data_IF_447128767608
#
_entry.id   IF_447128767608
#
_cell.length_a   1.000
_cell.length_b   1.000
_cell.length_c   1.000
_cell.angle_alpha   90.00
_cell.angle_beta   90.00
_cell.angle_gamma   90.00
#
_symmetry.space_group_name_H-M   'P 1'
#
loop_
_entity.id
_entity.type
_entity.pdbx_description
1 polymer ?
#
# COMPACT_ATOMS: atom_id res chain seq x y z
N UNK A 1 -8.57 11.94 15.70
CA UNK A 1 -8.08 10.74 16.85
C UNK A 1 -6.74 10.72 17.46
N UNK A 2 -5.98 10.53 18.19
CA UNK A 2 -4.88 9.98 18.68
C UNK A 2 -4.61 8.66 18.98
N UNK A 3 -3.41 8.07 19.33
CA UNK A 3 -3.12 6.97 19.34
C UNK A 3 -3.69 6.68 20.96
N UNK A 4 -4.11 5.45 21.29
CA UNK A 4 -4.81 5.51 22.57
C UNK A 4 -3.59 4.76 23.21
N UNK A 5 -2.30 3.63 22.91
CA UNK A 5 -1.81 3.45 24.05
C UNK A 5 -0.22 3.33 22.47
N UNK A 6 0.76 4.72 22.68
CA UNK A 6 1.84 4.94 21.66
C UNK A 6 2.81 3.88 21.82
N UNK A 7 3.70 3.43 23.58
CA UNK A 7 4.62 2.56 23.45
C UNK A 7 4.22 1.65 23.43
N UNK A 8 3.06 0.65 23.68
CA UNK A 8 2.43 -0.88 22.53
C UNK A 8 2.71 -0.48 21.41
N UNK A 9 1.96 0.30 20.88
CA UNK A 9 1.83 0.43 19.32
C UNK A 9 3.42 0.59 18.92
N UNK A 10 4.26 1.42 19.30
CA UNK A 10 5.67 1.23 19.03
C UNK A 10 6.16 -0.37 18.92
N UNK A 11 6.24 -0.87 19.68
CA UNK A 11 6.59 -2.02 19.98
C UNK A 11 5.77 -3.23 18.99
N UNK A 12 4.54 -3.06 18.95
CA UNK A 12 4.63 -3.83 17.83
C UNK A 12 4.43 -3.37 16.31
N UNK A 13 5.02 -2.26 16.38
CA UNK A 13 4.84 -1.74 14.73
C UNK A 13 6.83 -2.28 14.70
N UNK A 14 7.46 -2.24 15.75
CA UNK A 14 9.01 -2.66 15.29
C UNK A 14 8.61 -3.88 15.34
N UNK A 15 8.23 -4.39 15.86
CA UNK A 15 8.36 -6.18 15.41
C UNK A 15 7.89 -6.58 14.46
N UNK A 16 6.74 -6.04 13.68
CA UNK A 16 5.98 -6.05 12.59
C UNK A 16 7.21 -5.84 11.41
N UNK A 17 7.87 -4.69 11.89
CA UNK A 17 8.62 -4.01 10.63
C UNK A 17 10.09 -5.15 10.47
N UNK A 18 10.87 -5.97 11.61
CA UNK A 18 11.46 -6.85 11.81
C UNK A 18 10.91 -8.07 11.06
N UNK A 19 9.86 -8.34 11.10
CA UNK A 19 9.32 -9.67 10.56
C UNK A 19 8.84 -9.32 9.53
N UNK A 20 9.41 -8.18 8.77
CA UNK A 20 8.85 -7.95 7.26
C UNK A 20 9.90 -7.76 6.24
N UNK A 21 11.08 -6.84 6.92
CA UNK A 21 12.27 -6.58 6.15
C UNK A 21 12.84 -7.22 5.52
N UNK A 22 12.79 -8.77 6.24
CA UNK A 22 13.63 -10.02 4.97
C UNK A 22 13.07 -10.19 3.70
N UNK A 23 11.86 -9.45 3.54
CA UNK A 23 10.97 -9.82 2.51
C UNK A 23 10.81 -8.61 1.77
N UNK A 24 11.32 -7.42 2.23
CA UNK A 24 11.47 -6.42 1.09
C UNK A 24 12.25 -7.18 -0.22
N UNK A 25 13.11 -7.40 -0.42
CA UNK A 25 14.13 -7.88 -1.44
C UNK A 25 13.34 -8.78 -2.68
N UNK A 26 12.75 -9.88 -2.05
CA UNK A 26 11.65 -10.76 -2.86
C UNK A 26 10.46 -9.93 -3.38
N UNK A 27 10.19 -9.04 -2.58
CA UNK A 27 9.09 -8.32 -3.15
C UNK A 27 9.07 -6.76 -4.01
N UNK A 28 10.81 -6.10 -3.92
CA UNK A 28 11.05 -5.39 -4.95
C UNK A 28 10.97 -6.14 -6.08
N UNK A 29 11.85 -7.60 -6.08
CA UNK A 29 12.30 -8.08 -7.25
C UNK A 29 10.94 -8.94 -8.11
N UNK A 30 9.66 -9.15 -7.77
CA UNK A 30 8.42 -9.08 -7.84
C UNK A 30 7.85 -7.84 -8.55
N UNK A 31 7.82 -6.58 -7.52
CA UNK A 31 7.00 -5.28 -8.38
C UNK A 31 7.96 -5.21 -9.57
N UNK A 32 9.33 -5.32 -9.84
CA UNK A 32 10.51 -5.21 -10.94
C UNK A 32 9.83 -5.70 -12.27
N UNK A 33 10.05 -7.06 -11.89
CA UNK A 33 9.35 -8.18 -12.89
C UNK A 33 7.92 -7.64 -13.41
N UNK A 34 7.34 -7.27 -12.98
CA UNK A 34 5.22 -6.66 -12.67
C UNK A 34 5.83 -5.53 -13.80
N UNK A 35 6.97 -4.59 -13.27
CA UNK A 35 6.48 -2.82 -13.93
C UNK A 35 7.60 -3.30 -15.51
N UNK A 36 8.56 -4.09 -15.59
CA UNK A 36 8.97 -4.52 -16.23
C UNK A 36 7.93 -4.99 -18.39
N UNK A 37 6.98 -6.21 -17.12
CA UNK A 37 5.98 -6.24 -18.32
C UNK A 37 4.73 -5.72 -17.96
N UNK A 38 4.72 -4.46 -17.65
CA UNK A 38 3.97 -3.97 -17.73
C UNK A 38 4.47 -2.48 -19.16
N UNK A 39 5.46 -2.39 -18.81
CA UNK A 39 6.14 -1.47 -20.54
C UNK A 39 5.90 -2.28 -21.48
N UNK A 40 6.34 -3.86 -21.04
CA UNK A 40 5.89 -4.31 -22.61
C UNK A 40 4.78 -5.29 -22.49
N UNK A 41 3.68 -4.10 -21.77
CA UNK A 41 2.12 -4.64 -22.06
C UNK A 41 1.59 -6.02 -22.27
N UNK A 42 2.68 -6.63 -21.05
CA UNK A 42 2.20 -8.45 -20.78
C UNK A 42 1.45 -8.09 -19.50
N UNK A 43 1.57 -7.40 -18.56
CA UNK A 43 1.18 -7.24 -17.33
C UNK A 43 -0.22 -7.00 -17.70
N UNK A 44 -1.17 -7.50 -16.64
CA UNK A 44 -2.64 -6.95 -16.08
C UNK A 44 -2.82 -6.23 -15.27
N UNK A 45 -3.79 -5.77 -14.75
CA UNK A 45 -4.17 -5.05 -13.40
C UNK A 45 -5.60 -5.24 -13.04
N UNK A 46 -6.17 -5.60 -12.11
CA UNK A 46 -7.60 -5.66 -11.50
C UNK A 46 -7.95 -4.77 -10.82
N UNK A 47 -9.52 -4.07 -10.46
CA UNK A 47 -9.88 -3.32 -9.26
C UNK A 47 -10.80 -4.02 -8.61
N UNK A 48 -10.53 -5.06 -7.63
CA UNK A 48 -11.40 -5.46 -6.66
C UNK A 48 -12.27 -4.84 -6.08
N UNK A 49 -13.54 -5.04 -6.14
CA UNK A 49 -14.95 -4.21 -5.61
C UNK A 49 -14.92 -3.67 -4.31
N UNK A 50 -14.34 -3.78 -3.61
CA UNK A 50 -14.90 -3.08 -2.09
C UNK A 50 -15.98 -1.95 -2.06
N UNK A 51 -16.92 -1.31 -1.89
CA UNK A 51 -18.12 -1.28 -1.19
C UNK A 51 -17.39 0.77 -1.54
N UNK A 52 -16.35 0.62 -0.60
CA UNK A 52 -15.39 1.85 -0.54
C UNK A 52 -14.44 2.16 -1.19
N UNK A 53 -14.49 1.11 -2.26
CA UNK A 53 -13.99 1.67 -3.77
C UNK A 53 -14.70 2.54 -4.71
N UNK A 54 -16.20 2.66 -5.12
CA UNK A 54 -16.80 3.58 -5.62
C UNK A 54 -17.03 4.89 -4.91
N UNK A 55 -16.35 4.78 -3.83
CA UNK A 55 -16.24 7.01 -3.38
C UNK A 55 -14.94 7.18 -3.53
N UNK A 56 -14.11 6.46 -3.86
CA UNK A 56 -12.56 6.68 -4.12
C UNK A 56 -12.44 6.87 -4.97
N UNK A 57 -12.59 6.21 -6.48
CA UNK A 57 -13.08 6.25 -7.52
C UNK A 57 -13.18 7.52 -7.97
N UNK A 58 -14.08 8.40 -7.22
CA UNK A 58 -14.41 9.69 -7.85
C UNK A 58 -13.31 11.01 -7.73
N UNK A 59 -12.70 10.83 -6.59
CA UNK A 59 -11.45 11.50 -6.17
C UNK A 59 -9.96 11.00 -6.53
N UNK A 60 -9.53 9.84 -6.83
CA UNK A 60 -8.81 9.45 -7.49
C UNK A 60 -8.61 8.74 -8.81
N UNK A 61 -7.75 9.32 -10.05
CA UNK A 61 -7.85 8.75 -11.59
C UNK A 61 -7.14 7.42 -11.71
N UNK A 62 -7.57 6.83 -12.16
CA UNK A 62 -6.86 5.43 -12.94
C UNK A 62 -5.54 6.09 -13.32
N UNK A 63 -5.01 7.21 -14.01
CA UNK A 63 -3.78 7.61 -14.04
C UNK A 63 -3.02 7.79 -12.96
N UNK A 64 -3.11 8.35 -11.94
CA UNK A 64 -2.39 8.26 -10.36
C UNK A 64 -2.25 7.14 -9.82
N UNK A 65 -3.42 5.96 -10.05
CA UNK A 65 -3.28 4.75 -9.66
C UNK A 65 -1.80 3.86 -10.69
N UNK A 66 -1.76 4.00 -11.86
CA UNK A 66 -0.75 3.32 -12.48
C UNK A 66 0.62 4.31 -12.27
N UNK A 67 0.31 5.51 -12.16
CA UNK A 67 1.85 6.12 -11.58
C UNK A 67 2.50 5.49 -10.04
N UNK A 68 1.67 5.29 -9.13
CA UNK A 68 2.14 4.87 -7.70
C UNK A 68 2.08 3.20 -8.32
N UNK A 69 1.60 2.41 -9.10
CA UNK A 69 1.99 0.99 -9.78
C UNK A 69 3.69 1.18 -10.25
N UNK A 70 3.39 1.82 -11.52
CA UNK A 70 4.73 2.50 -12.02
C UNK A 70 6.01 2.53 -11.03
N UNK A 71 5.63 3.55 -10.30
CA UNK A 71 6.57 4.55 -9.45
C UNK A 71 6.76 4.72 -8.01
N UNK A 72 5.85 4.11 -7.36
CA UNK A 72 5.43 3.86 -5.92
C UNK A 72 6.72 3.14 -5.37
N UNK A 73 7.31 3.37 -3.92
CA UNK A 73 7.73 2.72 -3.07
C UNK A 73 6.84 1.77 -2.32
N UNK A 74 7.78 0.41 -1.98
CA UNK A 74 7.23 -0.87 -1.21
C UNK A 74 7.48 -0.09 0.27
N UNK A 75 6.35 0.16 1.02
CA UNK A 75 6.33 0.41 2.47
C UNK A 75 5.79 -0.51 3.62
N UNK A 76 5.19 -1.64 3.01
CA UNK A 76 4.73 -3.06 3.69
C UNK A 76 4.55 -4.12 2.75
N UNK A 77 5.22 -5.18 3.46
CA UNK A 77 4.77 -6.41 2.70
C UNK A 77 4.82 -7.59 3.41
N UNK A 78 3.98 -8.47 2.64
CA UNK A 78 3.34 -9.87 3.51
C UNK A 78 3.00 -10.91 2.53
N UNK A 79 3.30 -12.34 2.72
CA UNK A 79 3.39 -13.36 2.07
C UNK A 79 2.16 -14.23 3.23
N UNK A 80 1.04 -13.97 2.09
CA UNK A 80 0.01 -15.47 2.84
C UNK A 80 0.41 -16.79 2.81
N UNK A 81 0.51 -17.96 3.11
CA UNK A 81 1.09 -19.23 2.65
C UNK A 81 -0.53 -20.31 2.55
N UNK A 82 -1.07 -19.64 2.84
CA UNK A 82 -2.75 -19.99 3.13
C UNK A 82 -3.56 -20.34 1.35
N UNK A 83 -3.36 -18.83 1.01
CA UNK A 83 -3.87 -18.22 -0.33
C UNK A 83 -2.99 -18.01 -1.27
N UNK A 84 -1.46 -18.34 -0.82
CA UNK A 84 0.28 -18.22 -1.53
C UNK A 84 -0.20 -16.69 -2.46
N UNK A 85 -0.53 -15.97 -1.94
CA UNK A 85 -0.57 -14.27 -2.30
C UNK A 85 0.52 -13.36 -1.35
N UNK A 86 0.83 -12.89 -2.07
CA UNK A 86 1.65 -11.27 -1.79
C UNK A 86 0.90 -10.43 -1.95
N UNK A 87 0.87 -9.69 -0.42
CA UNK A 87 0.35 -8.33 -0.69
C UNK A 87 1.35 -7.21 -0.29
N UNK A 88 1.02 -6.28 -1.36
CA UNK A 88 2.58 -4.46 -1.16
C UNK A 88 1.45 -3.67 -0.74
N UNK A 89 1.88 -3.12 0.14
CA UNK A 89 1.90 -1.24 0.12
C UNK A 89 2.48 -0.27 -0.37
N UNK A 90 2.12 0.27 -1.46
CA UNK A 90 3.17 1.25 -2.45
C UNK A 90 2.66 2.09 -1.80
N UNK A 91 3.46 2.80 -2.08
CA UNK A 91 3.75 4.38 -1.43
C UNK A 91 4.37 5.51 -2.24
N UNK A 92 3.52 6.30 -2.84
CA UNK A 92 3.57 7.96 -3.79
C UNK A 92 3.49 8.82 -2.99
N UNK A 93 4.08 10.29 -3.91
CA UNK A 93 3.58 11.27 -3.81
C UNK A 93 3.43 12.28 -4.09
N UNK A 94 2.24 12.54 -4.96
CA UNK A 94 1.82 13.66 -6.37
C UNK A 94 1.87 14.79 -5.65
N UNK A 95 3.02 15.91 -6.98
CA UNK A 95 2.86 17.14 -6.45
C UNK A 95 1.59 17.69 -7.04
N UNK A 96 1.13 18.67 -6.14
CA UNK A 96 -0.19 19.23 -6.32
C UNK A 96 0.14 21.30 -6.43
N UNK A 97 1.77 20.97 -6.05
CA UNK A 97 1.37 22.82 -6.20
C UNK A 97 3.18 23.30 -5.82
N UNK A 98 3.76 24.14 -6.17
CA UNK A 98 4.79 24.50 -5.33
C UNK A 98 4.97 24.46 -4.11
N UNK A 99 6.06 22.67 -3.42
CA UNK A 99 6.09 22.64 -2.21
C UNK A 99 5.32 21.90 -1.78
N UNK A 100 3.88 21.47 -2.30
CA UNK A 100 3.13 20.95 -1.81
C UNK A 100 2.87 19.63 -2.40
N UNK A 101 2.64 18.70 -1.49
CA UNK A 101 2.37 16.69 -2.06
C UNK A 101 1.37 16.32 -1.48
N UNK A 102 0.74 15.71 -1.87
CA UNK A 102 0.01 14.66 -1.38
C UNK A 102 0.52 13.31 -1.08
N UNK A 103 0.47 12.66 -0.37
CA UNK A 103 0.57 11.05 -0.32
C UNK A 103 -0.31 10.08 -0.85
N UNK A 104 -0.24 8.96 -1.25
CA UNK A 104 -0.95 8.12 -1.74
C UNK A 104 -0.53 6.86 -1.61
N UNK A 105 -1.35 5.94 -0.92
CA UNK A 105 -1.39 4.09 -0.22
C UNK A 105 -1.96 3.85 -1.32
N UNK A 106 -1.34 2.44 -1.97
CA UNK A 106 -1.98 1.37 -2.84
C UNK A 106 -1.62 0.45 -2.45
N UNK A 107 -2.71 -0.36 -1.53
CA UNK A 107 -2.62 -1.98 -1.35
C UNK A 107 -2.69 -2.60 -2.82
N UNK A 108 -1.66 -3.68 -2.67
CA UNK A 108 -2.08 -4.57 -3.86
C UNK A 108 -2.12 -5.99 -3.61
N UNK A 109 -2.48 -6.96 -4.37
CA UNK A 109 -2.19 -8.07 -4.35
C UNK A 109 -1.88 -9.12 -5.50
N UNK A 110 -1.27 -9.93 -5.18
CA UNK A 110 -0.47 -10.82 -6.73
C UNK A 110 0.18 -11.94 -5.99
N UNK A 111 -0.37 -12.82 -7.14
CA UNK A 111 -0.56 -14.13 -6.80
C UNK A 111 0.69 -14.84 -7.26
N UNK A 112 1.21 -16.16 -6.28
CA UNK A 112 1.83 -16.73 -6.71
C UNK A 112 1.93 -17.41 -8.08
N UNK A 113 1.21 -17.69 -8.73
CA UNK A 113 0.84 -18.45 -9.72
C UNK A 113 0.55 -17.74 -10.70
N UNK A 114 0.08 -16.39 -10.92
CA UNK A 114 -0.05 -15.11 -11.89
C UNK A 114 1.01 -13.82 -11.40
N UNK A 115 2.53 -13.79 -11.46
CA UNK A 115 3.26 -12.88 -11.12
C UNK A 115 3.26 -11.76 -12.34
N UNK A 116 2.73 -11.42 -13.23
CA UNK A 116 2.44 -10.59 -13.99
C UNK A 116 0.85 -10.09 -13.74
N UNK A 117 -0.01 -10.55 -12.65
CA UNK A 117 -1.34 -9.92 -12.74
C UNK A 117 -1.60 -9.08 -10.90
N UNK A 118 -1.37 -8.02 -11.01
CA UNK A 118 -2.08 -7.65 -9.43
C UNK A 118 -3.64 -7.01 -9.59
N UNK A 119 -4.03 -7.40 -8.19
CA UNK A 119 -5.33 -6.95 -7.68
C UNK A 119 -5.28 -5.92 -6.72
N UNK A 120 -5.90 -4.93 -7.44
CA UNK A 120 -6.00 -3.56 -6.66
C UNK A 120 -6.98 -3.42 -5.53
N UNK A 121 -6.75 -3.65 -4.37
CA UNK A 121 -7.88 -3.60 -3.37
C UNK A 121 -8.38 -2.54 -2.85
N UNK A 122 -7.46 -1.42 -3.12
CA UNK A 122 -8.07 0.52 -2.20
C UNK A 122 -7.22 1.43 -3.19
N UNK A 123 -7.29 2.27 -3.08
CA UNK A 123 -6.30 3.29 -2.87
C UNK A 123 -6.36 4.65 -1.91
N UNK A 124 -5.86 5.12 -1.06
CA UNK A 124 -6.16 5.51 0.11
C UNK A 124 -4.89 6.99 0.20
N UNK A 125 -5.48 8.30 0.59
CA UNK A 125 -4.93 9.40 1.23
C UNK A 125 -4.25 8.94 2.77
N UNK A 126 -3.32 8.66 3.24
CA UNK A 126 -2.63 8.32 4.12
C UNK A 126 -2.93 9.70 5.74
N UNK A 127 -3.26 10.85 5.16
CA UNK A 127 -3.57 11.75 5.97
C UNK A 127 -5.33 11.97 6.71
N UNK A 128 -6.18 11.30 6.27
CA UNK A 128 -7.22 10.72 6.23
C UNK A 128 -7.31 10.27 7.87
N UNK A 129 -5.78 9.19 8.23
CA UNK A 129 -6.10 9.08 9.42
C UNK A 129 -4.12 9.19 9.69
N UNK A 130 -3.76 10.63 10.09
CA UNK A 130 -2.23 10.96 10.05
C UNK A 130 -1.57 10.08 11.29
N UNK A 131 -2.59 10.03 12.40
CA UNK A 131 -2.09 9.14 13.60
C UNK A 131 -1.55 8.07 13.51
N UNK A 132 -1.95 7.12 12.50
CA UNK A 132 -1.49 6.13 12.49
C UNK A 132 0.20 5.55 11.62
N UNK A 133 0.57 7.14 11.11
CA UNK A 133 1.64 7.10 10.31
C UNK A 133 2.81 7.82 10.73
N UNK A 134 3.77 7.76 10.64
CA UNK A 134 5.29 8.37 10.52
C UNK A 134 5.11 9.48 9.85
N UNK A 135 5.85 10.69 10.03
CA UNK A 135 5.73 11.65 9.26
C UNK A 135 5.86 12.03 7.80
N UNK A 136 6.40 11.09 7.22
CA UNK A 136 6.77 10.14 6.10
C UNK A 136 5.39 9.96 5.41
N UNK A 137 4.81 9.55 6.07
CA UNK A 137 3.73 8.15 5.94
C UNK A 137 4.60 6.82 5.30
N UNK A 138 5.40 6.62 5.65
CA UNK A 138 6.40 5.30 5.05
C UNK A 138 6.20 4.12 5.72
N UNK A 139 6.02 4.63 7.08
CA UNK A 139 6.10 3.60 8.50
C UNK A 139 4.29 3.80 9.05
N UNK A 140 3.76 2.75 9.52
CA UNK A 140 2.85 3.00 10.35
C UNK A 140 3.26 3.13 11.78
N UNK A 141 2.92 4.01 13.03
CA UNK A 141 2.90 3.90 13.93
C UNK A 141 2.00 3.98 15.57
N UNK A 142 0.66 3.46 14.71
CA UNK A 142 -0.45 2.98 15.53
C UNK A 142 -1.30 2.12 15.03
N UNK A 143 -1.09 0.72 16.14
CA UNK A 143 -1.87 -0.35 15.14
C UNK A 143 -3.65 -0.45 15.85
N UNK A 144 -3.90 0.39 16.75
CA UNK A 144 -5.14 0.99 17.69
C UNK A 144 -6.22 0.78 16.29
N UNK A 145 -6.92 0.10 16.12
CA UNK A 145 -8.37 0.14 15.81
C UNK A 145 -9.16 1.56 16.38
N UNK A 146 -9.59 1.88 14.63
CA UNK A 146 -10.55 3.03 14.61
C UNK A 146 -11.41 1.94 15.21
N UNK A 147 -12.10 1.50 16.26
CA UNK A 147 -13.50 1.50 16.80
C UNK A 147 -14.22 2.22 16.36
N UNK A 148 -14.73 1.96 14.90
CA UNK A 148 -16.16 2.49 14.56
C UNK A 148 -17.32 1.88 15.18
N UNK A 149 -17.81 2.19 16.17
CA UNK A 149 -19.07 2.26 17.20
C UNK A 149 -20.46 1.45 15.77
N UNK A 150 -20.55 0.18 15.90
CA UNK A 150 -21.73 -0.22 14.80
C UNK A 150 -22.53 -0.61 16.37
#
# INVERSE_FOLDING_TARGET
MVCKNPDECRDITNERYVRMEPHFSKAYDRMEQYRRALEEKRATMTFVPHETFRELDRAVSKRQVLEVIEQGEIIECHYFKKSREYIFLLSHFFKIGPGQYRPFHVPVVMKEDKPLHIELKSVYDPRTKKYKWNKSYSQRICVCESKQRN
#
